data_IF_367953462927
#
_entry.id   IF_367953462927
#
_cell.length_a   1.000
_cell.length_b   1.000
_cell.length_c   1.000
_cell.angle_alpha   90.00
_cell.angle_beta   90.00
_cell.angle_gamma   90.00
#
_symmetry.space_group_name_H-M   'P 1'
#
loop_
_entity.id
_entity.type
_entity.pdbx_description
1 polymer ?
#
# COMPACT_ATOMS: atom_id res chain seq x y z
N UNK A 1 16.62 9.98 17.77
CA UNK A 1 15.74 9.64 15.91
C UNK A 1 14.72 10.40 15.87
N UNK A 2 14.85 10.23 13.44
CA UNK A 2 13.77 10.49 12.90
C UNK A 2 12.15 10.96 13.32
N UNK A 3 11.75 10.02 13.87
CA UNK A 3 10.36 10.31 14.23
C UNK A 3 10.41 11.45 15.35
N UNK A 4 11.37 11.04 16.58
CA UNK A 4 11.12 12.47 17.48
C UNK A 4 11.32 13.42 16.61
N UNK A 5 12.23 13.70 15.68
CA UNK A 5 12.57 15.27 15.05
C UNK A 5 11.46 15.53 14.59
N UNK A 6 10.39 14.75 13.54
CA UNK A 6 9.60 14.78 12.97
C UNK A 6 8.78 15.28 13.88
N UNK A 7 8.45 14.35 14.69
CA UNK A 7 7.26 14.45 16.09
C UNK A 7 6.91 16.11 16.13
N UNK A 8 8.02 16.56 16.82
CA UNK A 8 8.55 17.67 17.32
C UNK A 8 7.77 18.90 16.21
N UNK A 9 8.23 18.27 15.44
CA UNK A 9 7.15 20.02 13.73
C UNK A 9 5.71 19.42 13.82
N UNK A 10 5.43 18.39 14.72
CA UNK A 10 3.98 18.01 14.24
C UNK A 10 3.53 17.20 13.25
N UNK A 11 4.82 16.85 12.80
CA UNK A 11 4.88 15.72 11.56
C UNK A 11 4.31 13.93 12.04
N UNK A 12 3.41 13.53 11.78
CA UNK A 12 3.21 11.79 12.25
C UNK A 12 4.15 11.05 11.34
N UNK A 13 4.52 10.13 12.12
CA UNK A 13 5.59 9.59 11.67
C UNK A 13 5.28 7.71 11.71
N UNK A 14 4.55 7.35 10.82
CA UNK A 14 3.93 6.12 11.10
C UNK A 14 5.35 4.68 10.17
N UNK A 15 5.41 3.28 11.32
CA UNK A 15 6.37 2.69 11.03
C UNK A 15 5.41 1.04 11.37
N UNK A 16 5.35 0.98 9.88
CA UNK A 16 4.76 -0.89 9.90
C UNK A 16 5.60 -2.01 10.49
N UNK A 17 4.69 -2.79 11.07
CA UNK A 17 5.46 -4.09 11.76
C UNK A 17 6.38 -4.71 10.24
N UNK A 18 7.49 -5.45 11.13
CA UNK A 18 8.79 -5.56 9.59
C UNK A 18 7.83 -6.90 8.36
N UNK A 19 7.11 -7.62 9.42
CA UNK A 19 6.69 -8.65 8.72
C UNK A 19 5.43 -7.68 7.38
N UNK A 20 5.04 -6.67 7.25
CA UNK A 20 4.42 -6.26 6.44
C UNK A 20 5.32 -5.46 5.49
N UNK A 21 6.39 -5.02 5.61
CA UNK A 21 7.77 -4.20 4.20
C UNK A 21 8.29 -4.96 3.44
N UNK A 22 8.12 -6.59 3.84
CA UNK A 22 8.46 -7.44 2.15
C UNK A 22 7.20 -7.47 1.35
N UNK A 23 7.45 -8.44 0.34
CA UNK A 23 5.99 -8.83 -0.26
C UNK A 23 5.11 -9.75 0.43
N UNK A 24 3.97 -9.72 0.55
CA UNK A 24 2.85 -10.19 1.12
C UNK A 24 1.81 -10.25 0.34
N UNK A 25 0.89 -11.22 0.54
CA UNK A 25 -0.69 -11.16 0.16
C UNK A 25 -1.46 -10.44 0.77
N UNK A 26 -1.41 -9.81 1.91
CA UNK A 26 -2.04 -8.93 3.35
C UNK A 26 -2.04 -7.31 1.91
N UNK A 27 -1.06 -7.17 1.56
CA UNK A 27 -0.96 -5.80 1.18
C UNK A 27 -1.67 -5.41 -0.07
N UNK A 28 -1.79 -6.60 -1.15
CA UNK A 28 -2.33 -6.81 -1.56
C UNK A 28 -3.63 -7.24 -1.79
N UNK A 29 -3.97 -7.79 -0.69
CA UNK A 29 -5.51 -7.60 -0.54
C UNK A 29 -6.47 -6.32 0.21
N UNK A 30 -5.38 -5.64 0.67
CA UNK A 30 -6.09 -4.16 1.71
C UNK A 30 -5.99 -3.63 -0.12
N UNK A 31 -5.69 -3.29 -1.00
CA UNK A 31 -5.24 -2.51 -2.05
C UNK A 31 -6.66 -2.93 -2.94
N UNK A 32 -7.62 -3.97 -2.83
CA UNK A 32 -7.91 -4.93 -3.57
C UNK A 32 -9.83 -4.88 -3.03
N UNK A 33 -9.58 -4.51 -1.68
CA UNK A 33 -10.33 -4.08 -0.77
C UNK A 33 -10.93 -2.71 -1.06
N UNK A 34 -10.12 -1.86 -1.31
CA UNK A 34 -9.77 -0.49 -1.45
C UNK A 34 -10.94 0.01 -2.84
N UNK A 35 -10.02 -0.56 -3.98
CA UNK A 35 -10.57 -1.02 -5.26
C UNK A 35 -12.41 -1.34 -5.51
N UNK A 36 -12.17 -2.47 -4.67
CA UNK A 36 -14.14 -2.93 -4.64
C UNK A 36 -14.90 -1.93 -4.07
N UNK A 37 -14.78 -1.36 -2.98
CA UNK A 37 -15.30 -0.31 -2.64
C UNK A 37 -15.89 0.60 -2.93
N UNK A 38 -14.47 0.81 -4.18
CA UNK A 38 -14.86 2.04 -5.24
C UNK A 38 -15.33 1.72 -6.26
N UNK A 39 -15.80 0.42 -6.80
CA UNK A 39 -16.36 -0.19 -7.92
C UNK A 39 -14.82 -0.02 -9.19
N UNK A 40 -14.01 -0.33 -8.79
CA UNK A 40 -12.75 0.25 -9.80
C UNK A 40 -12.59 -1.78 -9.77
N UNK A 41 -13.36 -2.42 -11.11
CA UNK A 41 -12.64 -3.58 -11.28
C UNK A 41 -12.40 -3.75 -12.68
N UNK A 42 -11.19 -4.24 -13.24
CA UNK A 42 -10.50 -4.85 -13.89
C UNK A 42 -11.20 -5.84 -14.91
N UNK A 43 -11.50 -6.15 -16.37
CA UNK A 43 -12.09 -6.91 -17.02
C UNK A 43 -11.92 -8.35 -17.00
N UNK A 44 -12.10 -9.47 -17.92
CA UNK A 44 -11.71 -10.43 -17.64
C UNK A 44 -10.38 -11.07 -18.50
N UNK A 45 -10.07 -9.95 -19.29
CA UNK A 45 -9.33 -10.02 -20.28
C UNK A 45 -7.59 -9.08 -19.89
N UNK A 46 -7.83 -9.03 -18.83
CA UNK A 46 -6.39 -8.02 -17.53
C UNK A 46 -5.65 -9.39 -17.68
N UNK A 47 -4.08 -8.91 -18.38
CA UNK A 47 -3.26 -9.57 -17.86
C UNK A 47 -1.73 -8.68 -17.75
N UNK A 48 -1.00 -9.27 -17.20
CA UNK A 48 0.14 -8.67 -16.27
C UNK A 48 0.70 -7.44 -17.36
N UNK A 49 1.32 -6.88 -16.84
CA UNK A 49 2.43 -5.91 -17.46
C UNK A 49 3.00 -6.24 -16.49
N UNK A 50 4.81 -6.72 -16.92
CA UNK A 50 5.69 -6.29 -16.25
C UNK A 50 6.22 -5.18 -15.85
N UNK A 51 5.97 -3.77 -16.63
CA UNK A 51 6.36 -2.37 -17.02
C UNK A 51 5.66 -1.66 -15.85
N UNK A 52 4.43 -2.19 -15.33
CA UNK A 52 3.07 -1.00 -15.00
C UNK A 52 3.76 -0.10 -14.01
N UNK A 53 3.53 1.18 -14.27
CA UNK A 53 3.63 2.19 -13.49
C UNK A 53 2.73 2.44 -12.51
N UNK A 54 3.40 2.80 -11.02
CA UNK A 54 2.64 3.74 -9.80
C UNK A 54 1.86 4.96 -10.35
#
# INVERSE_FOLDING_TARGET
>A
MMIQKLGRQGIRVTVPPLNACTDNAAMIAEVARRKFKEGDFASFDVDADPNMTL
#
